data_IF_046695754146
#
_entry.id   IF_046695754146
#
_cell.length_a   1.000
_cell.length_b   1.000
_cell.length_c   1.000
_cell.angle_alpha   90.00
_cell.angle_beta   90.00
_cell.angle_gamma   90.00
#
_symmetry.space_group_name_H-M   'P 1'
#
loop_
_entity.id
_entity.type
_entity.pdbx_description
1 polymer ?
#
# COMPACT_ATOMS: atom_id res chain seq x y z
N UNK A 1 -11.40 2.21 1.15
CA UNK A 1 -11.74 2.01 2.90
C UNK A 1 -12.14 0.32 2.54
N UNK A 2 -12.09 -0.18 3.30
CA UNK A 2 -12.41 -1.62 3.48
C UNK A 2 -12.35 -2.24 5.03
N UNK A 3 -13.72 -3.49 5.57
CA UNK A 3 -13.94 -4.05 6.44
C UNK A 3 -13.47 -5.08 6.87
N UNK A 4 -11.83 -4.92 7.19
CA UNK A 4 -10.92 -5.82 7.35
C UNK A 4 -11.17 -7.36 8.09
N UNK A 5 -12.40 -7.49 8.91
CA UNK A 5 -13.15 -8.63 9.46
C UNK A 5 -13.98 -9.21 8.72
N UNK A 6 -14.05 -8.42 7.52
CA UNK A 6 -14.96 -9.64 6.66
C UNK A 6 -14.04 -10.38 5.96
N UNK A 7 -12.53 -9.86 5.68
CA UNK A 7 -11.40 -10.45 4.64
C UNK A 7 -11.13 -11.69 6.08
N UNK A 8 -10.92 -11.08 7.28
CA UNK A 8 -10.21 -12.42 8.45
C UNK A 8 -11.44 -11.70 9.83
N UNK A 9 -11.79 -12.36 10.35
CA UNK A 9 -12.71 -12.47 11.66
C UNK A 9 -11.54 -12.23 12.54
N UNK A 10 -10.54 -12.71 12.77
CA UNK A 10 -9.44 -12.69 13.43
C UNK A 10 -9.07 -11.19 14.09
N UNK A 11 -9.35 -10.34 13.08
CA UNK A 11 -8.52 -8.76 12.88
C UNK A 11 -9.18 -8.04 13.52
N UNK A 12 -10.20 -8.71 14.73
CA UNK A 12 -10.55 -7.82 15.81
C UNK A 12 -11.11 -9.04 16.72
N UNK A 13 -11.44 -8.40 17.74
CA UNK A 13 -12.07 -9.12 19.18
C UNK A 13 -13.86 -9.22 18.76
N UNK A 14 -14.14 -10.33 19.47
CA UNK A 14 -15.36 -10.77 18.91
C UNK A 14 -16.41 -9.99 19.35
N UNK A 15 -17.66 -9.96 18.39
CA UNK A 15 -18.66 -8.76 18.82
C UNK A 15 -18.08 -7.21 17.83
N UNK A 16 -16.97 -7.18 17.47
CA UNK A 16 -16.05 -5.75 16.93
C UNK A 16 -15.88 -5.94 15.17
N UNK A 17 -15.78 -5.28 14.87
CA UNK A 17 -15.75 -4.74 13.17
C UNK A 17 -14.37 -3.77 13.59
N UNK A 18 -13.72 -4.24 12.44
CA UNK A 18 -12.24 -3.35 12.14
C UNK A 18 -12.52 -2.54 10.78
N UNK A 19 -12.59 -1.32 10.52
CA UNK A 19 -12.74 -0.64 9.31
C UNK A 19 -10.91 0.32 9.24
N UNK A 20 -10.84 -0.30 8.09
CA UNK A 20 -9.41 0.84 7.49
C UNK A 20 -9.56 1.80 6.62
N UNK A 21 -9.44 2.96 6.51
CA UNK A 21 -9.57 3.76 5.37
C UNK A 21 -8.26 4.33 5.09
N UNK A 22 -7.83 4.59 3.49
CA UNK A 22 -6.53 4.89 3.27
C UNK A 22 -7.20 6.79 2.46
N UNK A 23 -6.28 6.89 3.00
CA UNK A 23 -6.28 8.58 2.32
C UNK A 23 -5.01 8.34 1.28
N UNK A 24 -5.24 9.00 0.10
CA UNK A 24 -4.20 8.98 -1.07
C UNK A 24 -3.79 10.66 -1.32
N UNK A 25 -2.46 10.62 -0.87
CA UNK A 25 -2.39 12.15 -1.23
C UNK A 25 -1.05 12.71 -0.25
N UNK A 26 -0.77 13.52 -0.14
CA UNK A 26 0.06 14.52 0.82
C UNK A 26 -0.81 15.50 1.89
N UNK A 27 -0.78 15.17 3.20
CA UNK A 27 -1.48 15.97 4.28
C UNK A 27 -0.65 16.77 5.05
N UNK A 28 0.55 16.46 4.55
CA UNK A 28 1.46 17.58 5.14
C UNK A 28 1.07 18.91 5.94
N UNK A 29 1.19 19.00 7.20
CA UNK A 29 0.16 20.05 8.13
C UNK A 29 -0.81 20.14 8.59
N UNK A 30 -1.53 19.22 8.34
CA UNK A 30 -3.02 18.55 8.43
C UNK A 30 -2.57 17.76 9.71
N UNK A 31 -3.53 18.05 10.80
CA UNK A 31 -3.48 17.46 12.13
C UNK A 31 -4.06 16.16 11.76
N UNK A 32 -3.62 15.22 12.81
CA UNK A 32 -4.47 13.93 12.25
C UNK A 32 -6.29 13.65 12.34
N UNK A 33 -6.06 14.60 13.58
CA UNK A 33 -7.22 14.54 14.21
C UNK A 33 -8.75 14.95 13.29
N UNK A 34 -8.00 16.29 12.61
CA UNK A 34 -8.79 17.28 11.47
C UNK A 34 -9.62 16.12 10.36
N UNK A 35 -8.31 15.27 10.10
CA UNK A 35 -8.50 13.88 9.43
C UNK A 35 -9.35 13.27 9.42
N UNK A 36 -8.91 12.51 10.50
CA UNK A 36 -10.33 11.77 11.26
C UNK A 36 -11.75 11.95 11.13
N UNK A 37 -11.84 13.46 11.67
CA UNK A 37 -13.30 13.90 11.36
C UNK A 37 -13.76 14.60 10.43
N UNK A 38 -12.81 14.44 9.05
CA UNK A 38 -13.29 14.84 7.63
C UNK A 38 -13.78 12.84 7.20
N UNK A 39 -12.56 12.13 7.79
CA UNK A 39 -13.07 10.60 7.20
C UNK A 39 -14.26 10.24 7.93
N UNK A 40 -14.80 10.75 9.19
CA UNK A 40 -15.95 9.78 9.56
C UNK A 40 -17.32 11.21 8.97
N UNK A 41 -16.78 12.19 8.84
CA UNK A 41 -18.33 12.68 7.97
C UNK A 41 -17.98 11.81 6.66
N UNK A 42 -17.63 11.69 6.13
CA UNK A 42 -17.96 11.21 4.85
C UNK A 42 -18.21 9.72 4.50
N UNK A 43 -17.65 8.79 5.58
CA UNK A 43 -18.18 7.54 5.47
C UNK A 43 -19.57 8.00 6.66
N UNK A 44 -20.12 8.84 7.19
CA UNK A 44 -21.39 8.62 7.53
C UNK A 44 -22.65 9.21 6.43
N UNK A 45 -21.83 9.59 5.46
CA UNK A 45 -22.67 9.90 3.69
C UNK A 45 -23.36 8.57 3.31
N UNK A 46 -21.95 7.63 3.90
CA UNK A 46 -22.47 6.25 3.12
C UNK A 46 -23.16 5.20 3.93
N UNK A 47 -22.35 4.98 5.10
CA UNK A 47 -23.29 3.83 6.23
C UNK A 47 -24.07 4.51 7.05
N UNK A 48 -24.14 5.93 6.53
CA UNK A 48 -25.18 6.23 8.14
C UNK A 48 -24.56 7.43 8.97
N UNK A 49 -24.90 8.57 9.09
CA UNK A 49 -24.63 9.45 10.09
C UNK A 49 -24.30 9.24 11.90
N UNK A 50 -25.32 8.31 12.02
CA UNK A 50 -25.43 8.49 13.70
C UNK A 50 -24.89 6.74 13.74
N UNK A 51 -24.72 5.82 12.95
CA UNK A 51 -24.01 4.62 12.97
C UNK A 51 -22.23 4.89 12.95
N UNK A 52 -22.00 5.63 11.78
CA UNK A 52 -20.45 6.18 11.83
C UNK A 52 -20.32 6.98 13.12
N UNK A 53 -21.08 8.02 13.41
CA UNK A 53 -20.16 8.98 14.65
C UNK A 53 -20.46 7.61 16.34
N UNK A 54 -20.97 6.65 16.02
CA UNK A 54 -20.52 5.91 17.21
C UNK A 54 -19.21 4.78 17.20
N UNK A 55 -18.23 5.81 15.78
CA UNK A 55 -17.45 4.10 15.99
C UNK A 55 -16.11 5.06 16.67
N UNK A 56 -15.07 4.43 17.13
CA UNK A 56 -14.05 4.80 17.42
C UNK A 56 -12.61 5.05 16.74
N UNK A 57 -12.41 5.83 16.37
CA UNK A 57 -10.89 6.07 15.81
C UNK A 57 -9.81 5.25 16.72
N UNK A 58 -8.91 4.25 16.30
CA UNK A 58 -8.26 3.96 16.79
C UNK A 58 -6.58 4.34 16.47
N UNK A 59 -6.10 4.59 15.32
CA UNK A 59 -5.17 4.98 15.39
C UNK A 59 -5.06 5.74 13.66
N UNK A 60 -3.89 6.30 13.30
CA UNK A 60 -3.78 7.32 12.11
C UNK A 60 -2.34 6.65 11.76
N UNK A 61 -2.40 6.43 10.70
CA UNK A 61 -0.45 6.45 10.18
C UNK A 61 -0.31 6.87 8.71
N UNK A 62 0.67 7.71 9.19
CA UNK A 62 1.47 8.17 8.13
C UNK A 62 2.75 7.79 7.35
N UNK A 63 2.53 6.95 5.97
CA UNK A 63 3.57 6.74 5.08
C UNK A 63 4.08 7.45 3.85
N UNK A 64 4.72 8.05 3.91
CA UNK A 64 5.44 8.92 3.01
C UNK A 64 5.58 8.20 2.00
N UNK A 65 6.20 7.03 1.56
CA UNK A 65 6.57 6.80 0.56
C UNK A 65 5.49 4.96 0.41
N UNK A 66 4.43 5.36 0.45
CA UNK A 66 3.31 3.83 0.79
C UNK A 66 3.82 3.34 -0.68
N UNK A 67 3.63 4.15 -2.02
CA UNK A 67 3.65 3.92 -3.35
C UNK A 67 4.54 4.05 -4.07
N UNK A 68 5.12 3.47 -4.75
CA UNK A 68 5.69 4.24 -6.26
C UNK A 68 4.83 4.60 -6.77
N UNK A 69 5.23 6.31 -7.93
CA UNK A 69 4.01 6.92 -8.47
C UNK A 69 3.86 6.02 -9.60
N UNK A 70 2.51 6.22 -10.52
CA UNK A 70 2.01 5.76 -11.08
C UNK A 70 1.26 5.74 -12.29
N UNK A 71 1.79 7.58 -12.40
CA UNK A 71 1.28 8.50 -13.17
C UNK A 71 1.87 7.74 -14.88
N UNK A 72 0.44 7.61 -15.20
CA UNK A 72 0.66 7.27 -17.02
C UNK A 72 1.73 7.73 -18.09
N UNK A 73 2.94 7.41 -18.86
CA UNK A 73 2.57 5.64 -19.07
C UNK A 73 3.39 5.00 -17.96
N UNK A 74 2.48 3.61 -17.34
CA UNK A 74 3.73 2.99 -16.71
C UNK A 74 4.26 1.79 -17.61
N UNK A 75 5.24 1.16 -16.71
CA UNK A 75 5.93 0.04 -17.38
C UNK A 75 5.64 -1.26 -16.64
N UNK A 76 4.37 -1.81 -16.67
CA UNK A 76 4.22 -3.06 -15.62
C UNK A 76 4.62 -3.89 -16.24
N UNK A 77 5.71 -4.44 -16.82
CA UNK A 77 6.34 -5.39 -17.54
C UNK A 77 7.80 -5.58 -16.49
N UNK A 78 7.97 -4.10 -16.23
CA UNK A 78 9.23 -4.05 -15.39
C UNK A 78 10.67 -3.38 -16.51
N UNK A 79 11.83 -2.97 -15.54
CA UNK A 79 12.84 -2.68 -16.09
C UNK A 79 13.55 -3.95 -16.04
N UNK A 80 14.98 -3.67 -17.10
CA UNK A 80 15.80 -4.42 -17.15
C UNK A 80 16.44 -4.33 -15.40
N UNK A 81 16.92 -5.52 -14.91
CA UNK A 81 17.26 -5.45 -13.47
C UNK A 81 18.84 -4.72 -13.63
N UNK A 82 19.79 -5.06 -14.35
CA UNK A 82 21.23 -4.74 -14.53
C UNK A 82 21.60 -3.41 -14.45
N UNK A 83 21.73 -2.24 -13.86
CA UNK A 83 21.88 -0.85 -13.91
C UNK A 83 23.83 -0.46 -14.16
N UNK A 84 24.50 -1.85 -13.67
CA UNK A 84 26.04 -1.37 -13.93
C UNK A 84 26.36 -2.29 -13.73
N UNK A 85 27.87 -2.61 -13.42
CA UNK A 85 28.85 -3.70 -13.25
C UNK A 85 28.71 -4.05 -11.98
N UNK A 86 28.04 -5.31 -11.98
CA UNK A 86 27.55 -6.60 -10.91
C UNK A 86 26.42 -5.22 -9.84
N UNK A 87 25.63 -4.73 -9.97
CA UNK A 87 24.47 -3.74 -9.59
C UNK A 87 23.34 -4.05 -10.23
N UNK A 88 22.42 -4.85 -9.39
CA UNK A 88 21.11 -5.23 -9.72
C UNK A 88 20.02 -4.18 -9.35
N UNK A 89 18.79 -4.11 -9.63
CA UNK A 89 18.01 -3.22 -8.70
C UNK A 89 16.52 -3.86 -9.16
N UNK A 90 16.00 -4.35 -7.95
CA UNK A 90 14.04 -5.07 -7.81
C UNK A 90 13.71 -4.01 -7.36
N UNK A 91 12.49 -4.71 -6.78
CA UNK A 91 11.60 -3.75 -6.04
C UNK A 91 10.42 -3.22 -6.85
N UNK A 92 9.33 -3.05 -6.24
CA UNK A 92 7.89 -2.47 -6.43
C UNK A 92 7.98 -1.39 -7.63
N UNK A 93 8.80 -0.76 -7.34
CA UNK A 93 9.21 0.54 -7.67
C UNK A 93 9.93 0.03 -9.55
N UNK A 94 10.38 -0.97 -9.75
CA UNK A 94 11.12 -1.76 -10.51
C UNK A 94 10.25 -2.73 -11.56
N UNK A 95 9.05 -2.51 -11.26
CA UNK A 95 8.26 -3.44 -11.83
C UNK A 95 6.71 -2.79 -12.15
N UNK A 96 5.54 -3.49 -11.73
CA UNK A 96 4.39 -3.11 -11.56
C UNK A 96 4.55 -2.88 -9.65
N UNK A 97 3.88 -1.22 -9.73
CA UNK A 97 3.79 -0.67 -8.31
C UNK A 97 2.98 -1.78 -7.19
N UNK A 98 3.02 -2.76 -7.28
CA UNK A 98 2.37 -3.98 -6.26
C UNK A 98 3.35 -5.09 -5.86
N UNK A 99 2.86 -5.46 -5.15
CA UNK A 99 3.62 -6.50 -4.10
C UNK A 99 4.38 -7.67 -5.01
N UNK A 100 3.72 -8.39 -5.73
CA UNK A 100 4.11 -9.20 -7.14
C UNK A 100 4.80 -9.08 -7.56
N UNK A 101 4.20 -7.65 -8.13
CA UNK A 101 5.74 -6.69 -9.17
C UNK A 101 7.30 -6.88 -8.44
N UNK A 102 7.04 -6.77 -7.24
CA UNK A 102 8.11 -6.28 -6.32
C UNK A 102 8.96 -7.80 -6.46
N UNK A 103 8.21 -9.28 -5.99
CA UNK A 103 8.71 -10.51 -5.86
C UNK A 103 9.61 -10.77 -7.38
N UNK A 104 8.38 -11.02 -8.47
CA UNK A 104 8.94 -10.88 -9.40
C UNK A 104 10.37 -10.06 -10.26
N UNK A 105 10.49 -8.76 -9.85
CA UNK A 105 11.54 -8.15 -10.14
C UNK A 105 12.62 -9.10 -9.48
N UNK A 106 12.51 -9.47 -8.11
CA UNK A 106 13.66 -9.64 -7.51
C UNK A 106 14.39 -11.04 -7.56
N UNK A 107 13.06 -11.74 -8.58
CA UNK A 107 13.46 -13.05 -8.80
C UNK A 107 14.12 -12.84 -9.76
N UNK A 108 13.98 -11.90 -10.92
CA UNK A 108 14.79 -11.74 -12.01
C UNK A 108 15.69 -11.07 -11.84
N UNK A 109 16.46 -10.05 -10.66
CA UNK A 109 17.31 -9.54 -10.43
C UNK A 109 18.42 -10.54 -10.32
N UNK A 110 17.65 -11.83 -9.37
CA UNK A 110 18.63 -13.07 -8.62
C UNK A 110 19.04 -14.03 -9.95
N UNK A 111 18.68 -14.06 -11.15
CA UNK A 111 18.15 -15.19 -12.52
C UNK A 111 19.35 -14.19 -12.81
N UNK A 112 19.15 -12.98 -13.24
CA UNK A 112 20.20 -12.16 -14.09
C UNK A 112 21.71 -12.36 -13.33
N UNK A 113 22.11 -12.15 -11.83
CA UNK A 113 23.33 -12.52 -10.58
C UNK A 113 23.79 -13.71 -11.32
N UNK A 114 22.86 -14.47 -11.03
CA UNK A 114 23.21 -16.26 -11.42
C UNK A 114 23.69 -16.54 -12.67
N UNK A 115 22.77 -15.80 -13.32
CA UNK A 115 23.68 -16.06 -15.11
C UNK A 115 25.56 -15.21 -15.17
N UNK A 116 24.88 -14.04 -14.59
CA UNK A 116 26.12 -12.99 -15.15
C UNK A 116 27.69 -13.71 -14.23
N UNK A 117 27.28 -14.18 -13.11
CA UNK A 117 28.19 -14.58 -12.43
C UNK A 117 28.25 -16.42 -12.79
N UNK A 118 27.82 -17.08 -13.63
CA UNK A 118 27.88 -18.34 -14.23
C UNK A 118 27.89 -19.63 -12.64
N UNK A 119 26.40 -19.37 -12.19
CA UNK A 119 26.06 -19.98 -11.58
C UNK A 119 24.66 -20.61 -12.37
N UNK A 120 24.32 -20.42 -13.36
CA UNK A 120 23.09 -21.14 -14.05
C UNK A 120 23.17 -21.12 -15.55
#
# INVERSE_FOLDING_TARGET
>A
MFFATNVAPSYAPAGKVLVSVSLVGSFAGREDADLADEVVRELGGWFGAEEVLSWTHLRTYRIEFAQPDQTPPTTPVGRDPRVGDGVYVCGDHWCSATFDGALVSGRRAAEALAKDRGLS
#
